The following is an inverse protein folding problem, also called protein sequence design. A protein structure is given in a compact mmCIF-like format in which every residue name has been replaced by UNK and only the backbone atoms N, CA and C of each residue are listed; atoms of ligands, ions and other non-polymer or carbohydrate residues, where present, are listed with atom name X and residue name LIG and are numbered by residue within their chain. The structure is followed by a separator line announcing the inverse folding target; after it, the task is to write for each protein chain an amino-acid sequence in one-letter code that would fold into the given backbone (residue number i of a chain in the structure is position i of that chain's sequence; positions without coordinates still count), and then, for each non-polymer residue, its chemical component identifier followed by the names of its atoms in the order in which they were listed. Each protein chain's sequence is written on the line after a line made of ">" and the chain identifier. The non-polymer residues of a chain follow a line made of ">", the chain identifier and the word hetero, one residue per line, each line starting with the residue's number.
data_IF_849624764394
#
_entry.id   IF_849624764394
#
_cell.length_a   1.000
_cell.length_b   1.000
_cell.length_c   1.000
_cell.angle_alpha   90.00
_cell.angle_beta   90.00
_cell.angle_gamma   90.00
#
_symmetry.space_group_name_H-M   'P 1'
#
loop_
_entity.id
_entity.type
_entity.pdbx_description
1 polymer ?
#
# COMPACT_ATOMS: atom_id res chain seq x y z
N UNK A 1 -11.36 13.47 -2.55
CA UNK A 1 -12.76 13.66 -4.06
C UNK A 1 -11.98 14.01 -5.15
N UNK A 2 -10.80 14.31 -5.34
CA UNK A 2 -10.57 14.93 -6.43
C UNK A 2 -10.73 16.09 -6.95
N UNK A 3 -11.21 16.75 -6.20
CA UNK A 3 -11.78 18.37 -6.53
C UNK A 3 -10.84 18.78 -4.81
N UNK A 4 -11.21 18.65 -3.70
CA UNK A 4 -10.73 19.39 -2.71
C UNK A 4 -9.46 18.38 -2.21
N UNK A 5 -8.46 19.08 -2.08
CA UNK A 5 -7.42 18.64 -1.49
C UNK A 5 -7.69 18.28 0.40
N UNK A 6 -7.52 16.97 0.79
CA UNK A 6 -7.49 16.28 1.99
C UNK A 6 -6.29 16.08 2.68
N UNK A 7 -5.87 16.43 3.78
CA UNK A 7 -4.93 16.33 4.71
C UNK A 7 -4.52 14.41 5.05
N UNK A 8 -3.70 14.19 5.22
CA UNK A 8 -3.05 12.64 5.79
C UNK A 8 -2.11 13.15 6.76
N UNK A 9 -2.61 12.51 7.97
CA UNK A 9 -1.28 12.76 9.10
C UNK A 9 -0.75 11.38 9.36
N UNK A 10 0.34 11.65 9.57
CA UNK A 10 1.35 10.63 10.73
C UNK A 10 1.94 10.56 11.80
N UNK A 11 1.78 9.81 12.17
CA UNK A 11 2.14 10.02 14.18
C UNK A 11 3.52 9.92 13.88
N UNK A 12 4.28 9.87 15.23
CA UNK A 12 5.88 9.88 15.26
C UNK A 12 6.04 8.16 15.15
N UNK A 13 7.23 8.10 14.93
CA UNK A 13 7.76 6.98 14.79
C UNK A 13 6.94 5.77 13.51
N UNK A 14 5.89 6.20 13.05
CA UNK A 14 5.43 5.30 12.20
C UNK A 14 6.17 4.73 10.95
N UNK A 15 6.06 3.63 10.48
CA UNK A 15 6.32 2.79 9.14
C UNK A 15 5.70 3.49 7.78
N UNK A 16 5.92 3.66 6.95
CA UNK A 16 5.17 3.65 5.68
C UNK A 16 5.87 3.29 4.69
N UNK A 17 5.77 1.63 4.43
CA UNK A 17 6.53 1.03 3.12
C UNK A 17 6.34 1.28 1.80
N UNK A 18 7.08 0.83 1.38
CA UNK A 18 7.66 1.27 -0.27
C UNK A 18 6.37 0.98 -0.93
N UNK A 19 6.33 2.07 -1.88
CA UNK A 19 4.97 2.27 -3.11
C UNK A 19 3.62 1.93 -2.45
N UNK A 20 3.14 2.57 -0.94
CA UNK A 20 1.89 2.62 -0.22
C UNK A 20 1.66 4.12 -0.79
N UNK A 21 -0.07 3.99 -1.08
CA UNK A 21 -1.08 4.98 -1.38
C UNK A 21 -1.00 5.21 0.19
N UNK A 22 -1.87 6.48 0.21
CA UNK A 22 -2.45 7.28 1.34
C UNK A 22 -3.35 7.56 0.76
N UNK A 23 -4.61 7.37 1.02
CA UNK A 23 -5.72 7.89 0.02
C UNK A 23 -6.63 8.94 1.28
N UNK A 24 -6.43 10.24 1.12
CA UNK A 24 -6.70 11.11 2.39
C UNK A 24 -8.16 11.49 2.30
N UNK A 25 -9.21 12.10 3.27
CA UNK A 25 -7.92 12.04 4.78
C UNK A 25 -7.82 10.76 5.26
N UNK A 26 -7.01 10.43 5.94
CA UNK A 26 -6.70 9.58 6.85
C UNK A 26 -5.43 9.90 7.84
N UNK A 27 -5.34 8.81 8.62
CA UNK A 27 -4.03 9.21 10.19
C UNK A 27 -3.73 7.45 9.96
N UNK A 28 -2.25 7.85 10.02
CA UNK A 28 -1.80 6.65 10.28
C UNK A 28 -0.88 6.72 12.19
N UNK A 29 -1.33 6.37 12.53
CA UNK A 29 -1.12 6.36 14.14
C UNK A 29 0.37 5.98 14.43
N UNK A 30 0.85 6.84 15.89
CA UNK A 30 2.11 6.55 16.07
C UNK A 30 2.63 5.16 16.19
N UNK A 31 3.80 4.71 15.79
CA UNK A 31 4.29 3.47 15.66
C UNK A 31 3.73 2.33 14.84
N UNK A 32 2.42 2.63 14.06
CA UNK A 32 1.94 2.41 13.35
C UNK A 32 2.84 1.79 11.95
N UNK A 33 2.46 0.63 11.45
CA UNK A 33 3.52 0.37 10.21
C UNK A 33 1.98 0.02 9.20
N UNK A 34 2.62 0.69 7.86
CA UNK A 34 1.82 0.05 6.58
C UNK A 34 2.54 -0.47 5.65
N UNK A 35 1.92 -1.76 5.49
CA UNK A 35 3.16 -2.38 4.51
C UNK A 35 3.64 -2.11 3.34
N UNK A 36 4.39 -2.27 2.49
CA UNK A 36 4.57 -1.67 1.21
C UNK A 36 3.46 -2.49 0.09
N UNK A 37 3.32 -1.87 -0.55
CA UNK A 37 2.67 -1.74 -1.38
C UNK A 37 0.87 -1.73 -1.20
N UNK A 38 0.55 -1.06 -0.13
CA UNK A 38 -0.52 -1.02 0.28
C UNK A 38 -1.37 0.64 -0.48
N UNK A 39 -2.67 0.17 -0.39
CA UNK A 39 -3.46 1.47 -0.35
C UNK A 39 -4.22 1.78 1.02
N UNK A 40 -4.13 2.80 1.34
CA UNK A 40 -4.61 2.98 2.99
C UNK A 40 -6.03 3.86 2.75
N UNK A 41 -7.10 3.38 2.75
CA UNK A 41 -8.29 4.23 2.81
C UNK A 41 -9.26 4.71 4.37
N UNK A 42 -8.62 3.92 5.36
CA UNK A 42 -8.92 4.06 6.63
C UNK A 42 -7.99 4.28 7.61
N UNK A 43 -8.34 4.77 8.91
CA UNK A 43 -7.49 5.59 9.80
C UNK A 43 -6.75 4.02 9.98
N UNK A 44 -5.30 4.13 10.45
CA UNK A 44 -4.33 3.24 11.16
C UNK A 44 -4.45 3.42 12.83
N UNK A 45 -4.78 2.36 13.50
CA UNK A 45 -4.54 2.71 14.75
C UNK A 45 -2.66 3.12 15.05
N UNK A 46 -3.07 3.12 16.41
CA UNK A 46 -1.55 3.96 17.10
C UNK A 46 -1.30 2.20 17.34
N UNK A 47 0.34 1.23 16.76
CA UNK A 47 0.56 0.41 17.05
C UNK A 47 0.09 -0.44 16.30
N UNK A 48 -0.15 -0.25 15.23
CA UNK A 48 -1.10 -1.14 14.10
C UNK A 48 -0.09 -1.58 13.08
N UNK A 49 -0.62 -3.11 12.24
CA UNK A 49 -0.20 -2.94 11.16
C UNK A 49 -1.30 -2.81 10.18
N UNK A 50 -1.42 -2.01 9.32
CA UNK A 50 -2.55 -2.08 8.19
C UNK A 50 -1.22 -2.55 6.87
N UNK A 51 -2.39 -3.59 6.57
CA UNK A 51 -1.84 -4.36 5.10
C UNK A 51 -3.00 -4.12 3.76
N UNK A 52 -2.97 -3.45 3.04
CA UNK A 52 -4.30 -3.17 2.14
C UNK A 52 -4.10 -3.78 0.35
N UNK A 53 -2.99 -5.07 0.80
CA UNK A 53 -2.74 -5.43 -0.86
C UNK A 53 -2.87 -7.02 -1.19
N UNK A 54 -2.91 -7.03 -2.08
CA UNK A 54 -3.16 -8.84 -2.71
C UNK A 54 -2.51 -9.85 -2.15
N UNK A 55 -3.00 -10.48 -2.21
CA UNK A 55 -2.06 -11.71 -1.96
C UNK A 55 -1.34 -12.43 -3.23
N UNK A 56 -0.28 -12.10 -3.25
CA UNK A 56 0.63 -12.88 -4.40
C UNK A 56 0.40 -14.21 -4.98
N UNK A 57 0.04 -14.26 -6.33
CA UNK A 57 -0.29 -15.57 -6.57
C UNK A 57 0.95 -15.79 -7.90
N UNK A 58 1.59 -17.22 -8.18
CA UNK A 58 2.39 -17.60 -8.93
C UNK A 58 1.79 -18.19 -9.93
N UNK A 59 1.74 -18.51 -11.27
CA UNK A 59 1.40 -19.08 -12.28
C UNK A 59 2.52 -19.52 -12.79
N UNK A 60 2.78 -20.76 -12.64
CA UNK A 60 3.98 -21.64 -13.12
C UNK A 60 3.81 -21.80 -14.34
N UNK A 61 4.20 -21.41 -15.47
CA UNK A 61 4.36 -22.10 -16.95
C UNK A 61 3.62 -21.05 -17.76
N UNK A 62 3.10 -19.84 -17.20
CA UNK A 62 2.40 -18.97 -17.79
C UNK A 62 2.99 -17.79 -19.16
N UNK A 63 4.52 -18.43 -19.03
CA UNK A 63 4.84 -17.55 -20.04
C UNK A 63 5.08 -18.62 -21.14
N UNK A 64 5.19 -18.39 -22.11
CA UNK A 64 5.42 -19.66 -22.89
C UNK A 64 6.31 -19.28 -24.29
N UNK A 65 6.88 -19.87 -24.86
CA UNK A 65 8.13 -18.78 -26.20
C UNK A 65 6.62 -18.78 -27.07
N UNK A 66 5.28 -18.33 -27.40
CA UNK A 66 4.75 -17.40 -28.03
C UNK A 66 4.43 -16.34 -27.56
N UNK A 67 4.53 -16.66 -26.00
CA UNK A 67 4.23 -14.99 -25.32
C UNK A 67 5.47 -14.24 -24.61
N UNK A 68 6.50 -14.40 -25.39
CA UNK A 68 7.49 -13.37 -25.54
C UNK A 68 7.94 -13.16 -26.92
N UNK A 69 8.94 -12.38 -27.31
CA UNK A 69 10.00 -12.60 -28.57
C UNK A 69 11.13 -12.77 -28.31
N UNK A 70 11.72 -13.79 -28.48
CA UNK A 70 12.79 -14.23 -28.45
C UNK A 70 14.02 -13.14 -29.25
N UNK A 71 14.93 -12.83 -28.58
CA UNK A 71 15.75 -11.77 -29.34
C UNK A 71 16.61 -12.59 -30.87
#
# INVERSE_FOLDING_TARGET
>A
DGKVKHRTTIGDGAFVGCNSNLVAPVTVGNYSYVGAGSTITKNVPDKALAVGRSKQIVKENWVTDDTFKKK
#
